data_IF_406966535850
#
_entry.id   IF_406966535850
#
_cell.length_a   1.000
_cell.length_b   1.000
_cell.length_c   1.000
_cell.angle_alpha   90.00
_cell.angle_beta   90.00
_cell.angle_gamma   90.00
#
_symmetry.space_group_name_H-M   'P 1'
#
loop_
_entity.id
_entity.type
_entity.pdbx_description
1 polymer ?
#
# COMPACT_ATOMS: atom_id res chain seq x y z
N UNK A 1 -0.76 24.90 -45.18
CA UNK A 1 -1.19 25.91 -45.18
C UNK A 1 -2.41 26.04 -45.24
N UNK A 2 -3.66 27.22 -45.00
CA UNK A 2 -3.35 28.12 -44.27
C UNK A 2 -4.61 28.69 -43.32
N UNK A 3 -4.39 29.06 -42.56
CA UNK A 3 -5.23 29.49 -41.17
C UNK A 3 -5.62 30.76 -41.96
N UNK A 4 -6.90 30.75 -41.59
CA UNK A 4 -7.93 32.78 -41.32
C UNK A 4 -8.82 32.03 -40.22
N UNK A 5 -8.37 33.47 -39.81
CA UNK A 5 -8.59 34.15 -38.44
C UNK A 5 -9.95 35.06 -38.34
N UNK A 6 -10.44 35.12 -36.86
CA UNK A 6 -11.12 35.98 -36.56
C UNK A 6 -11.27 37.37 -35.36
N UNK A 7 -11.36 38.35 -35.99
CA UNK A 7 -10.42 39.90 -35.29
C UNK A 7 -11.79 40.26 -34.06
N UNK A 8 -11.10 41.19 -33.76
CA UNK A 8 -11.56 42.14 -32.67
C UNK A 8 -12.72 43.00 -33.29
N UNK A 9 -13.58 43.10 -32.56
CA UNK A 9 -14.46 44.77 -32.19
C UNK A 9 -14.88 44.86 -30.97
N UNK A 10 -14.69 45.78 -29.77
CA UNK A 10 -15.01 47.28 -29.59
C UNK A 10 -16.65 47.22 -29.81
N UNK A 11 -16.78 47.82 -28.80
CA UNK A 11 -17.98 48.57 -28.23
C UNK A 11 -18.00 49.82 -26.86
N UNK A 12 -17.58 51.09 -27.48
CA UNK A 12 -17.26 52.11 -26.39
C UNK A 12 -19.03 52.28 -26.09
N UNK A 13 -19.36 52.74 -24.74
CA UNK A 13 -20.69 53.47 -24.93
C UNK A 13 -20.48 54.30 -23.36
N UNK A 14 -20.27 55.69 -23.51
CA UNK A 14 -20.25 56.71 -22.32
C UNK A 14 -21.42 57.59 -22.25
N UNK A 15 -22.24 57.82 -21.19
CA UNK A 15 -22.69 59.24 -20.89
C UNK A 15 -23.62 58.61 -19.73
N UNK A 16 -24.39 59.44 -19.06
CA UNK A 16 -23.58 60.68 -17.61
C UNK A 16 -24.49 60.82 -16.70
N UNK A 17 -24.01 60.54 -15.71
CA UNK A 17 -23.91 61.57 -14.16
C UNK A 17 -26.52 61.75 -14.32
N UNK A 18 -26.74 61.86 -12.83
CA UNK A 18 -26.88 62.95 -11.74
C UNK A 18 -27.43 62.14 -10.59
N UNK A 19 -26.65 62.37 -9.27
CA UNK A 19 -27.43 62.96 -8.04
C UNK A 19 -28.02 61.67 -7.08
N UNK A 20 -27.39 61.20 -6.01
CA UNK A 20 -27.91 61.54 -4.74
C UNK A 20 -28.68 60.54 -3.67
N UNK A 21 -27.83 59.80 -3.01
CA UNK A 21 -28.22 59.00 -1.78
C UNK A 21 -27.65 58.08 -0.86
N UNK A 22 -26.90 58.28 0.51
CA UNK A 22 -27.26 57.75 1.32
C UNK A 22 -26.17 56.38 1.29
N UNK A 23 -25.16 56.22 1.76
CA UNK A 23 -24.14 55.12 2.10
C UNK A 23 -24.76 54.17 3.28
N UNK A 24 -25.00 53.01 3.36
CA UNK A 24 -25.06 52.07 3.96
C UNK A 24 -23.94 51.12 3.62
N UNK A 25 -23.51 50.04 4.52
CA UNK A 25 -22.20 49.32 3.86
C UNK A 25 -23.15 48.40 3.63
N UNK A 26 -22.98 47.58 2.50
CA UNK A 26 -23.39 46.52 1.74
C UNK A 26 -22.09 45.44 2.08
N UNK A 27 -22.74 44.64 2.86
CA UNK A 27 -21.39 43.56 2.93
C UNK A 27 -21.20 42.98 1.43
N UNK A 28 -19.65 43.42 1.18
CA UNK A 28 -18.94 42.58 0.34
C UNK A 28 -18.78 41.29 0.32
N UNK A 29 -20.03 40.93 0.02
CA UNK A 29 -19.87 39.73 -0.76
C UNK A 29 -18.77 38.96 -1.38
N UNK A 30 -17.80 38.03 -0.83
CA UNK A 30 -16.97 37.47 -2.05
C UNK A 30 -17.94 36.42 -2.60
N UNK A 31 -18.01 37.47 -3.60
CA UNK A 31 -18.02 35.83 -4.99
C UNK A 31 -17.30 35.04 -4.46
N UNK A 32 -17.38 33.57 -4.51
CA UNK A 32 -16.76 32.44 -4.37
C UNK A 32 -16.21 32.47 -6.09
N UNK A 33 -14.86 33.00 -6.40
CA UNK A 33 -14.18 33.05 -7.71
C UNK A 33 -14.21 31.47 -8.16
N UNK A 34 -15.70 30.93 -9.18
CA UNK A 34 -15.60 29.60 -9.72
C UNK A 34 -13.86 29.31 -9.64
N UNK A 35 -13.66 28.58 -8.57
CA UNK A 35 -12.33 27.95 -9.12
C UNK A 35 -11.85 26.84 -10.35
N UNK A 36 -11.55 27.29 -10.94
CA UNK A 36 -10.83 27.02 -12.74
C UNK A 36 -11.12 25.70 -12.14
N UNK A 37 -11.54 24.67 -13.12
CA UNK A 37 -11.59 23.37 -12.70
C UNK A 37 -10.24 22.92 -12.74
N UNK A 38 -10.28 22.05 -11.63
CA UNK A 38 -8.95 21.48 -10.97
C UNK A 38 -8.50 20.26 -12.36
N UNK A 39 -7.16 20.76 -13.15
CA UNK A 39 -6.80 20.21 -14.15
C UNK A 39 -6.65 18.11 -14.16
N UNK A 40 -7.56 17.91 -13.23
CA UNK A 40 -7.66 16.28 -12.75
C UNK A 40 -8.72 15.91 -13.13
N UNK A 41 -8.63 14.32 -13.75
CA UNK A 41 -10.25 13.51 -13.33
C UNK A 41 -10.99 13.69 -12.10
N UNK A 42 -12.38 13.43 -11.86
CA UNK A 42 -12.49 13.49 -10.52
C UNK A 42 -14.03 12.73 -10.52
N UNK A 43 -14.23 12.24 -9.75
CA UNK A 43 -15.49 11.66 -9.32
C UNK A 43 -16.45 12.34 -8.17
N UNK A 44 -17.77 12.11 -7.46
CA UNK A 44 -17.91 12.66 -7.20
C UNK A 44 -16.73 13.02 -5.42
N UNK A 45 -16.40 11.82 -5.18
CA UNK A 45 -15.47 11.64 -3.83
C UNK A 45 -14.10 12.11 -4.03
N UNK A 46 -13.27 11.27 -5.55
CA UNK A 46 -11.93 11.97 -5.54
C UNK A 46 -11.25 12.60 -6.64
N UNK A 47 -10.43 13.24 -6.61
CA UNK A 47 -9.43 13.83 -7.71
C UNK A 47 -8.57 12.62 -8.07
N UNK A 48 -8.52 12.44 -9.22
CA UNK A 48 -7.25 11.37 -9.40
C UNK A 48 -6.52 11.70 -10.92
N UNK A 49 -5.56 11.57 -10.77
CA UNK A 49 -4.58 11.18 -12.09
C UNK A 49 -3.38 10.20 -12.14
N UNK A 50 -2.51 9.86 -13.17
CA UNK A 50 -1.47 9.00 -13.68
C UNK A 50 -0.30 8.73 -13.34
N UNK A 51 0.51 8.96 -12.58
CA UNK A 51 2.04 9.29 -13.20
C UNK A 51 2.46 9.62 -14.44
N UNK A 52 3.66 10.44 -14.03
CA UNK A 52 3.93 10.95 -14.73
C UNK A 52 4.98 10.01 -15.76
N UNK A 53 4.59 10.35 -17.60
CA UNK A 53 4.68 9.91 -18.67
C UNK A 53 6.68 8.86 -18.42
N UNK A 54 6.72 7.87 -18.86
CA UNK A 54 8.38 7.35 -18.76
C UNK A 54 8.86 7.19 -17.40
N UNK A 55 7.97 7.47 -16.09
CA UNK A 55 8.12 7.21 -14.64
C UNK A 55 7.87 6.11 -13.96
N UNK A 56 7.76 5.16 -13.27
CA UNK A 56 7.22 4.58 -11.94
C UNK A 56 7.25 4.82 -10.85
N UNK A 57 6.65 5.74 -10.34
CA UNK A 57 6.94 6.51 -8.55
C UNK A 57 6.32 5.20 -7.60
N UNK A 58 6.99 4.52 -7.06
CA UNK A 58 7.42 3.05 -6.72
C UNK A 58 6.59 3.57 -5.05
N UNK A 59 7.34 4.54 -4.68
CA UNK A 59 7.01 5.14 -2.81
C UNK A 59 6.52 6.76 -2.99
N UNK A 60 6.16 7.13 -1.99
CA UNK A 60 6.29 8.17 -1.90
C UNK A 60 5.85 8.53 -0.05
N UNK A 61 6.20 10.32 0.41
CA UNK A 61 6.22 10.47 1.83
C UNK A 61 6.65 11.93 2.36
N UNK A 62 5.43 12.07 2.71
CA UNK A 62 5.51 13.89 2.63
C UNK A 62 5.88 14.25 1.15
N UNK A 63 6.81 15.57 1.15
CA UNK A 63 6.89 16.09 -0.40
C UNK A 63 8.26 15.32 -0.96
N UNK A 64 8.62 13.93 -0.51
CA UNK A 64 9.81 13.27 -1.33
C UNK A 64 9.00 11.69 -2.08
N UNK A 65 9.21 11.36 -3.27
CA UNK A 65 9.01 10.50 -4.24
C UNK A 65 9.91 9.54 -4.59
N UNK A 66 9.98 8.41 -4.17
CA UNK A 66 10.99 7.18 -4.96
C UNK A 66 10.29 7.01 -6.21
N UNK A 67 10.86 6.80 -7.73
CA UNK A 67 11.04 6.10 -8.64
C UNK A 67 11.93 5.85 -9.35
N UNK A 68 11.93 4.83 -10.19
CA UNK A 68 12.39 4.68 -10.99
C UNK A 68 11.83 4.30 -12.92
N UNK A 69 13.17 4.38 -13.68
CA UNK A 69 12.82 4.29 -15.31
C UNK A 69 13.85 3.04 -15.57
N UNK A 70 14.02 3.30 -16.80
CA UNK A 70 14.99 1.81 -17.48
C UNK A 70 16.35 2.32 -17.23
N UNK A 71 16.76 1.54 -16.05
CA UNK A 71 18.50 1.47 -15.66
C UNK A 71 18.85 2.54 -14.66
N UNK A 72 17.65 3.35 -14.50
CA UNK A 72 17.61 4.30 -12.78
C UNK A 72 16.73 4.31 -11.87
N UNK A 73 17.13 4.64 -10.63
CA UNK A 73 16.33 5.17 -9.70
C UNK A 73 16.52 6.92 -9.68
N UNK A 74 15.23 6.99 -9.06
CA UNK A 74 15.25 8.74 -8.88
C UNK A 74 14.29 9.18 -7.81
N UNK A 75 15.00 10.12 -7.05
CA UNK A 75 14.46 10.96 -5.86
C UNK A 75 13.81 12.48 -6.35
N UNK A 76 12.43 12.79 -5.78
CA UNK A 76 11.95 13.98 -5.81
C UNK A 76 11.65 14.11 -4.40
N UNK A 77 11.78 15.99 -4.17
CA UNK A 77 11.89 16.44 -3.17
C UNK A 77 10.37 17.26 -3.51
N UNK A 78 9.62 17.17 -4.03
CA UNK A 78 8.55 18.24 -3.85
C UNK A 78 7.44 17.61 -5.26
N UNK A 79 7.11 16.36 -3.63
CA UNK A 79 5.78 15.94 -4.40
C UNK A 79 6.07 15.49 -5.99
N UNK A 80 7.02 14.92 -6.46
CA UNK A 80 6.87 14.47 -7.93
C UNK A 80 6.67 15.16 -9.15
N UNK A 81 7.28 16.47 -8.95
CA UNK A 81 7.64 17.72 -10.08
C UNK A 81 8.31 17.49 -10.40
N UNK A 82 9.72 17.35 -9.86
CA UNK A 82 10.96 17.44 -10.16
C UNK A 82 11.80 16.16 -9.85
N UNK A 83 12.93 15.52 -10.49
CA UNK A 83 13.76 14.82 -10.22
C UNK A 83 15.05 14.91 -10.24
N UNK A 84 15.84 15.66 -9.02
CA UNK A 84 16.95 16.06 -8.93
C UNK A 84 17.84 15.22 -8.93
N UNK A 85 17.40 14.10 -8.12
CA UNK A 85 18.58 12.69 -7.56
C UNK A 85 18.21 11.90 -8.71
N UNK A 86 19.13 11.04 -9.13
CA UNK A 86 19.54 10.26 -9.57
C UNK A 86 20.67 8.93 -9.43
N UNK A 87 20.34 7.63 -9.71
CA UNK A 87 21.54 6.94 -9.68
C UNK A 87 21.78 5.92 -10.88
N UNK A 88 22.66 5.50 -11.37
CA UNK A 88 22.13 4.15 -12.04
C UNK A 88 21.73 2.52 -11.28
N UNK A 89 20.84 2.12 -12.16
CA UNK A 89 20.73 0.60 -11.49
C UNK A 89 20.15 -0.34 -12.51
N UNK A 90 20.57 -1.28 -12.69
CA UNK A 90 20.42 -1.61 -14.06
C UNK A 90 19.38 -3.00 -13.56
N UNK A 91 19.08 -2.93 -12.31
CA UNK A 91 17.88 -4.06 -12.33
C UNK A 91 16.65 -3.15 -11.89
N UNK A 92 16.21 -1.93 -11.92
CA UNK A 92 15.54 -1.21 -12.03
C UNK A 92 14.07 -1.80 -11.90
N UNK A 93 13.73 -2.11 -13.19
CA UNK A 93 12.40 -2.79 -13.46
C UNK A 93 12.35 -4.32 -12.63
N UNK A 94 12.87 -4.66 -11.83
CA UNK A 94 12.98 -5.54 -10.65
C UNK A 94 12.65 -5.35 -9.48
N UNK A 95 12.47 -4.02 -9.04
CA UNK A 95 11.87 -3.05 -8.10
C UNK A 95 10.76 -3.94 -7.55
N UNK A 96 10.49 -4.10 -6.26
CA UNK A 96 9.53 -4.67 -6.21
C UNK A 96 8.80 -4.18 -4.50
N UNK A 97 9.84 -3.51 -3.87
CA UNK A 97 9.50 -2.73 -2.59
C UNK A 97 10.38 -1.31 -2.44
N UNK A 98 9.86 -0.62 -1.91
CA UNK A 98 10.62 0.25 -1.79
C UNK A 98 10.04 1.22 0.05
N UNK A 99 10.77 2.14 0.36
CA UNK A 99 10.45 3.01 1.62
C UNK A 99 11.47 4.08 1.64
N UNK A 100 10.39 5.14 2.13
CA UNK A 100 11.21 6.42 2.53
C UNK A 100 11.04 6.73 3.75
N UNK A 101 12.19 6.78 4.41
CA UNK A 101 12.26 6.89 6.28
C UNK A 101 12.39 8.27 6.66
N UNK A 102 11.99 8.33 7.43
CA UNK A 102 11.75 9.68 8.93
C UNK A 102 12.74 10.48 8.20
N UNK A 103 13.78 10.17 8.13
CA UNK A 103 15.58 10.68 8.44
C UNK A 103 15.86 11.06 6.97
N UNK A 104 14.75 10.57 6.04
CA UNK A 104 15.20 10.43 4.85
C UNK A 104 16.03 9.75 3.83
N UNK A 105 16.32 8.35 4.24
CA UNK A 105 16.66 7.29 4.26
C UNK A 105 15.75 6.63 3.23
N UNK A 106 16.22 5.79 1.76
CA UNK A 106 15.74 5.15 0.98
C UNK A 106 16.27 3.90 0.85
N UNK A 107 15.40 2.50 1.80
CA UNK A 107 15.55 1.47 1.42
C UNK A 107 14.72 1.00 0.16
N UNK A 108 15.21 0.04 -0.44
CA UNK A 108 14.22 -0.71 -1.44
C UNK A 108 14.81 -1.95 -1.80
N UNK A 109 14.07 -2.80 -2.81
CA UNK A 109 14.67 -4.20 -3.00
C UNK A 109 14.27 -4.39 -4.74
N UNK A 110 15.71 -5.08 -5.22
CA UNK A 110 15.12 -5.75 -6.46
C UNK A 110 15.57 -7.05 -6.44
N UNK A 111 14.86 -7.80 -7.24
CA UNK A 111 14.70 -9.32 -6.68
C UNK A 111 15.06 -9.76 -5.68
N UNK A 112 16.10 -10.91 -4.99
CA UNK A 112 16.27 -11.20 -3.78
C UNK A 112 17.12 -10.10 -2.87
N UNK A 113 17.49 -9.17 -3.52
CA UNK A 113 17.98 -8.40 -2.85
C UNK A 113 17.69 -7.16 -2.19
N UNK A 114 18.34 -6.36 -1.41
CA UNK A 114 18.09 -5.18 -0.52
C UNK A 114 19.24 -4.03 -0.26
N UNK A 115 18.36 -3.15 -0.92
CA UNK A 115 19.44 -1.75 -0.63
C UNK A 115 19.12 -0.70 -0.27
N UNK A 116 19.75 0.00 0.87
CA UNK A 116 19.77 1.43 1.21
C UNK A 116 20.37 2.62 0.70
N UNK A 117 19.79 3.49 0.69
CA UNK A 117 20.49 5.03 0.05
C UNK A 117 20.31 5.62 1.23
N UNK A 118 21.35 6.53 1.92
CA UNK A 118 21.30 7.18 3.04
C UNK A 118 21.96 8.71 2.41
N UNK A 119 22.00 9.24 1.37
CA UNK A 119 22.37 10.36 1.02
C UNK A 119 21.81 11.15 -0.18
N UNK A 120 20.08 10.81 -0.42
CA UNK A 120 19.19 11.23 -1.64
C UNK A 120 19.51 10.65 -3.00
N UNK A 121 19.69 9.15 -3.21
CA UNK A 121 20.25 8.25 -3.79
C UNK A 121 21.36 9.04 -5.00
N UNK A 122 22.41 9.76 -4.16
CA UNK A 122 24.24 9.74 -4.70
C UNK A 122 24.58 8.55 -4.96
N UNK A 123 24.25 7.51 -3.89
CA UNK A 123 24.67 6.03 -3.61
C UNK A 123 23.92 5.54 -2.91
N UNK A 124 24.02 4.06 -3.47
CA UNK A 124 23.30 2.99 -2.36
C UNK A 124 24.50 1.64 -2.20
N UNK A 125 23.64 0.89 -1.00
CA UNK A 125 24.53 -0.34 -0.64
C UNK A 125 23.79 -1.29 -0.56
N UNK A 126 24.45 -2.57 -0.73
CA UNK A 126 23.32 -3.80 -0.37
C UNK A 126 23.27 -3.68 1.32
N UNK A 127 22.44 -4.60 1.83
CA UNK A 127 22.27 -4.83 3.12
C UNK A 127 22.19 -6.47 3.20
N UNK A 128 22.37 -7.43 3.93
CA UNK A 128 22.68 -8.05 4.25
C UNK A 128 21.61 -8.69 5.28
N UNK A 129 20.15 -8.92 5.50
CA UNK A 129 19.16 -9.38 6.24
C UNK A 129 20.05 -10.30 7.53
N UNK A 130 19.79 -9.98 8.82
CA UNK A 130 19.99 -10.41 9.61
C UNK A 130 18.77 -11.90 9.94
N UNK A 131 19.51 -12.87 10.60
CA UNK A 131 18.48 -13.46 11.32
C UNK A 131 17.88 -13.12 12.79
N UNK A 132 17.43 -13.86 13.09
CA UNK A 132 16.63 -13.53 14.98
C UNK A 132 17.80 -13.58 15.62
N UNK A 133 18.85 -14.39 15.65
CA UNK A 133 20.17 -14.70 16.39
C UNK A 133 21.39 -13.67 16.18
N UNK A 134 20.64 -12.58 14.65
CA UNK A 134 21.88 -12.00 14.50
C UNK A 134 22.97 -12.02 13.15
N UNK A 135 23.04 -13.74 12.99
CA UNK A 135 23.97 -14.07 12.08
C UNK A 135 23.33 -13.23 11.14
N UNK A 136 24.10 -13.49 9.82
CA UNK A 136 23.69 -13.01 7.92
C UNK A 136 22.29 -14.26 7.82
N UNK A 137 21.75 -13.61 7.26
CA UNK A 137 20.17 -14.21 6.39
C UNK A 137 20.96 -14.48 5.01
N UNK A 138 20.99 -15.53 4.47
CA UNK A 138 21.93 -15.98 3.12
C UNK A 138 20.73 -16.54 2.51
N UNK A 139 20.52 -15.45 1.65
CA UNK A 139 18.87 -15.94 0.31
C UNK A 139 19.72 -17.34 0.03
N UNK A 140 18.49 -18.04 -0.77
CA UNK A 140 19.38 -19.24 -1.50
C UNK A 140 19.70 -19.46 -2.96
N UNK A 141 20.05 -20.39 -3.21
CA UNK A 141 20.38 -19.97 -4.81
C UNK A 141 19.24 -20.47 -5.52
N UNK A 142 18.68 -20.06 -6.21
CA UNK A 142 17.43 -20.35 -6.92
C UNK A 142 18.07 -21.08 -7.92
N UNK A 143 16.87 -22.33 -8.36
CA UNK A 143 17.43 -22.95 -9.25
C UNK A 143 17.34 -22.59 -10.68
N UNK A 144 16.26 -21.74 -10.68
CA UNK A 144 15.99 -20.93 -12.40
C UNK A 144 16.23 -19.19 -11.67
N UNK A 145 17.53 -18.94 -12.07
CA UNK A 145 18.11 -17.17 -11.58
C UNK A 145 17.13 -16.38 -12.19
N UNK A 146 16.34 -16.18 -12.88
CA UNK A 146 15.21 -15.53 -13.53
C UNK A 146 14.10 -15.26 -12.47
N UNK A 147 13.69 -16.17 -11.62
CA UNK A 147 12.82 -16.58 -10.62
C UNK A 147 13.64 -16.98 -9.04
N UNK A 148 14.27 -16.08 -8.50
CA UNK A 148 14.90 -16.25 -7.49
C UNK A 148 14.29 -15.45 -5.99
N UNK A 149 13.11 -15.59 -6.07
CA UNK A 149 12.24 -15.03 -5.55
C UNK A 149 12.08 -13.82 -4.76
N UNK A 150 10.76 -13.20 -4.78
CA UNK A 150 10.33 -12.49 -3.91
C UNK A 150 10.28 -12.01 -2.12
N UNK A 151 11.80 -11.48 -2.00
CA UNK A 151 12.20 -11.93 -0.46
C UNK A 151 11.77 -10.47 0.43
N UNK A 152 11.31 -9.62 -0.48
CA UNK A 152 11.16 -8.27 0.05
C UNK A 152 9.98 -7.80 -0.35
N UNK A 153 8.93 -8.15 -1.66
CA UNK A 153 7.96 -7.49 -2.04
C UNK A 153 6.91 -7.08 -1.15
N UNK A 154 6.66 -6.01 -0.64
CA UNK A 154 5.35 -5.80 0.40
C UNK A 154 3.67 -5.66 -0.78
N UNK A 155 3.24 -6.23 -0.23
CA UNK A 155 1.69 -5.92 -0.82
C UNK A 155 1.07 -4.84 -0.53
N UNK A 156 1.13 -4.06 0.69
CA UNK A 156 1.07 -3.02 1.40
C UNK A 156 1.96 -1.42 1.44
N UNK A 157 1.50 -0.55 1.27
CA UNK A 157 2.52 0.60 1.46
C UNK A 157 2.36 1.38 2.53
N UNK A 158 1.82 0.78 3.49
CA UNK A 158 2.39 1.44 5.01
C UNK A 158 2.84 0.41 5.74
N UNK A 159 4.15 1.28 6.02
CA UNK A 159 5.63 -0.33 6.43
C UNK A 159 6.07 0.35 7.86
N UNK A 160 5.78 1.78 8.05
CA UNK A 160 6.00 2.68 9.25
C UNK A 160 5.78 3.45 9.63
N UNK A 161 5.90 3.27 10.58
CA UNK A 161 5.36 3.65 12.60
C UNK A 161 6.53 4.56 13.53
N UNK A 162 5.66 5.35 14.07
CA UNK A 162 6.44 5.91 15.36
C UNK A 162 6.28 5.41 16.49
N UNK A 163 6.66 4.40 17.43
CA UNK A 163 6.88 3.40 18.35
C UNK A 163 7.66 4.06 19.27
N UNK A 164 6.79 4.55 20.32
CA UNK A 164 7.66 4.95 21.81
C UNK A 164 8.61 6.04 21.40
N UNK A 165 8.51 7.11 20.43
CA UNK A 165 9.45 8.32 19.94
C UNK A 165 10.17 7.77 18.46
N UNK A 166 10.54 6.55 18.45
CA UNK A 166 11.18 5.73 17.32
C UNK A 166 10.34 5.41 16.52
N UNK A 167 11.05 5.80 14.74
CA UNK A 167 10.68 5.33 13.46
C UNK A 167 11.11 3.70 13.65
N UNK A 168 9.82 2.41 13.47
CA UNK A 168 10.00 1.75 12.96
C UNK A 168 9.54 0.95 11.46
N UNK A 169 10.31 0.73 10.98
CA UNK A 169 9.93 -0.26 9.46
C UNK A 169 9.52 -1.83 10.36
N UNK A 170 8.60 -1.92 9.69
CA UNK A 170 8.09 -3.46 9.88
C UNK A 170 6.99 -4.14 8.68
N UNK A 171 7.46 -5.00 8.17
CA UNK A 171 6.93 -5.73 6.47
C UNK A 171 6.70 -7.24 6.53
N UNK A 172 5.42 -7.78 6.15
CA UNK A 172 5.96 -9.23 5.92
C UNK A 172 5.86 -9.35 4.26
N UNK A 173 6.69 -10.50 3.30
CA UNK A 173 7.06 -10.66 2.19
C UNK A 173 5.74 -11.02 1.23
N UNK A 174 4.80 -10.62 0.38
CA UNK A 174 3.98 -11.23 -0.66
C UNK A 174 4.37 -12.49 -1.30
N UNK A 175 5.25 -12.95 -1.14
CA UNK A 175 5.82 -13.91 -1.86
C UNK A 175 5.39 -15.19 -2.79
N UNK A 176 5.73 -16.36 -3.46
CA UNK A 176 5.41 -17.37 -4.02
C UNK A 176 4.58 -17.18 -4.81
N UNK A 177 4.61 -16.37 -5.72
CA UNK A 177 3.70 -16.07 -6.67
C UNK A 177 4.10 -16.27 -8.27
N UNK A 178 4.80 -15.04 -8.89
CA UNK A 178 5.55 -14.72 -9.87
C UNK A 178 6.78 -14.53 -9.99
N UNK A 179 7.78 -14.77 -8.87
CA UNK A 179 9.30 -14.72 -8.77
C UNK A 179 9.95 -15.03 -8.59
N UNK A 180 9.29 -16.03 -8.64
CA UNK A 180 10.19 -17.65 -7.61
C UNK A 180 9.97 -17.61 -6.30
N UNK A 181 10.11 -19.02 -5.66
CA UNK A 181 9.93 -19.46 -4.14
C UNK A 181 10.76 -18.25 -3.37
N UNK A 182 10.35 -18.19 -2.24
CA UNK A 182 10.76 -17.46 -1.04
C UNK A 182 10.75 -18.28 0.20
N UNK A 183 11.55 -18.21 1.04
CA UNK A 183 11.14 -18.16 3.02
C UNK A 183 9.66 -17.41 2.88
N UNK A 184 9.04 -16.93 3.59
CA UNK A 184 7.78 -16.53 4.12
C UNK A 184 8.31 -15.43 5.57
N UNK A 185 8.29 -14.27 5.64
CA UNK A 185 9.27 -13.96 6.52
C UNK A 185 8.37 -12.60 6.81
N UNK A 186 8.55 -12.13 8.44
CA UNK A 186 8.12 -10.84 8.71
C UNK A 186 9.99 -10.01 9.39
N UNK A 187 9.64 -8.66 8.11
CA UNK A 187 11.12 -8.08 8.38
C UNK A 187 10.72 -6.94 9.52
N UNK A 188 12.17 -6.87 10.04
CA UNK A 188 12.03 -5.05 10.51
C UNK A 188 13.11 -4.00 10.56
N UNK A 189 13.27 -3.19 10.95
CA UNK A 189 14.22 -2.18 11.12
C UNK A 189 14.04 -1.23 11.97
N UNK A 190 14.91 -0.85 13.04
CA UNK A 190 14.42 -0.19 14.40
C UNK A 190 15.40 1.45 13.90
N UNK A 191 16.54 1.29 13.21
CA UNK A 191 17.85 1.95 12.85
C UNK A 191 17.78 2.88 11.72
N UNK A 192 16.39 3.17 10.74
CA UNK A 192 16.27 3.92 9.74
C UNK A 192 16.80 3.17 8.88
N UNK A 193 16.61 1.47 8.53
CA UNK A 193 17.19 1.22 7.77
C UNK A 193 18.40 0.49 7.32
N UNK A 194 19.48 1.07 8.21
CA UNK A 194 20.59 0.66 8.50
C UNK A 194 21.23 -1.41 9.05
N UNK A 195 20.26 -1.67 9.55
CA UNK A 195 20.11 -2.90 9.92
C UNK A 195 18.37 -3.34 9.40
N UNK A 196 18.73 -4.39 8.56
CA UNK A 196 16.81 -5.14 8.67
C UNK A 196 17.92 -6.37 9.22
N UNK A 197 16.14 -7.10 9.61
CA UNK A 197 16.69 -8.55 10.89
C UNK A 197 15.08 -9.02 10.48
N UNK A 198 15.04 -10.07 10.42
CA UNK A 198 13.97 -10.93 10.53
C UNK A 198 13.05 -10.87 11.94
N UNK A 199 11.89 -10.57 11.88
CA UNK A 199 11.22 -10.73 13.13
C UNK A 199 10.33 -11.86 13.38
N UNK A 200 10.22 -12.77 12.54
CA UNK A 200 9.44 -14.16 12.08
C UNK A 200 9.67 -14.85 11.32
N UNK A 201 9.70 -15.61 11.41
CA UNK A 201 10.19 -16.81 10.27
C UNK A 201 9.16 -17.73 10.12
N UNK A 202 8.28 -17.88 9.01
CA UNK A 202 7.29 -18.94 8.88
C UNK A 202 7.78 -20.20 8.65
N UNK A 203 7.28 -21.65 8.77
CA UNK A 203 7.24 -23.01 8.79
C UNK A 203 7.82 -23.30 6.80
N UNK A 204 8.57 -24.93 6.65
CA UNK A 204 8.75 -25.20 5.28
C UNK A 204 7.14 -25.86 4.90
N UNK A 205 6.44 -24.82 3.62
CA UNK A 205 5.55 -24.88 2.90
C UNK A 205 5.85 -26.30 2.19
N UNK A 206 4.97 -27.50 2.07
CA UNK A 206 5.92 -28.68 1.32
C UNK A 206 4.89 -28.01 -0.39
N UNK A 207 4.22 -27.18 -0.46
CA UNK A 207 3.37 -26.48 -1.50
C UNK A 207 4.40 -25.15 -2.48
N UNK A 208 5.52 -24.77 -1.46
CA UNK A 208 6.01 -23.79 -2.26
C UNK A 208 7.87 -24.22 -2.43
N UNK A 209 8.35 -24.97 -2.57
CA UNK A 209 9.62 -25.59 -2.03
C UNK A 209 10.25 -24.62 -3.81
N UNK A 210 11.62 -24.29 -3.96
CA UNK A 210 11.75 -23.57 -4.70
C UNK A 210 11.56 -24.52 -5.93
N UNK A 211 11.34 -25.35 -7.05
CA UNK A 211 11.36 -26.04 -8.26
C UNK A 211 11.40 -24.95 -9.60
N UNK A 212 12.28 -24.06 -9.32
CA UNK A 212 12.23 -23.15 -10.81
C UNK A 212 11.22 -22.63 -10.90
N UNK A 213 9.78 -22.50 -10.58
CA UNK A 213 9.05 -22.06 -11.42
C UNK A 213 8.61 -20.85 -11.06
N UNK A 214 8.33 -19.81 -11.70
CA UNK A 214 8.00 -18.13 -10.60
C UNK A 214 7.05 -18.37 -9.37
N UNK A 215 6.60 -19.57 -8.93
CA UNK A 215 4.92 -19.85 -7.54
C UNK A 215 5.86 -20.24 -6.66
N UNK A 216 7.15 -21.20 -7.27
CA UNK A 216 7.40 -22.37 -6.61
C UNK A 216 6.53 -23.39 -6.45
N UNK A 217 6.93 -24.79 -6.04
CA UNK A 217 5.84 -25.97 -5.95
C UNK A 217 6.40 -27.11 -5.53
N UNK A 218 5.83 -27.96 -5.17
CA UNK A 218 6.27 -29.11 -5.08
C UNK A 218 7.43 -30.37 -5.52
N UNK A 219 7.85 -30.89 -4.51
CA UNK A 219 9.55 -31.40 -5.10
C UNK A 219 10.89 -30.41 -5.37
N UNK A 220 10.73 -29.18 -4.84
CA UNK A 220 12.08 -28.46 -4.95
C UNK A 220 12.52 -28.55 -4.18
N UNK A 221 13.68 -27.38 -3.50
CA UNK A 221 14.52 -27.33 -2.29
C UNK A 221 13.47 -26.64 -1.12
N UNK A 222 13.47 -27.44 -0.23
CA UNK A 222 12.30 -26.48 1.52
C UNK A 222 13.03 -24.95 1.17
N UNK A 223 12.09 -24.48 1.69
CA UNK A 223 12.04 -23.28 2.36
C UNK A 223 11.61 -22.79 2.89
N UNK A 224 12.04 -22.20 3.97
CA UNK A 224 11.51 -21.28 5.52
C UNK A 224 12.24 -22.65 6.81
N UNK A 225 11.59 -22.07 7.91
CA UNK A 225 12.47 -22.28 9.47
C UNK A 225 11.22 -23.53 9.32
N UNK A 226 12.58 -24.86 9.54
CA UNK A 226 12.28 -26.27 9.69
C UNK A 226 11.39 -26.58 11.18
N UNK A 227 11.36 -25.57 11.92
CA UNK A 227 11.25 -25.56 13.42
C UNK A 227 9.70 -24.93 13.81
N UNK A 228 9.32 -24.12 13.10
CA UNK A 228 7.87 -24.07 12.98
C UNK A 228 6.84 -24.41 12.39
N UNK A 229 6.38 -24.49 12.70
CA UNK A 229 5.06 -25.47 12.28
C UNK A 229 3.75 -24.63 11.39
N UNK A 230 3.86 -23.49 11.49
CA UNK A 230 3.05 -22.57 11.40
C UNK A 230 3.31 -22.04 9.52
N UNK A 231 2.33 -22.61 8.43
CA UNK A 231 2.87 -22.06 7.48
C UNK A 231 2.32 -21.20 6.49
N UNK A 232 2.35 -20.38 5.47
CA UNK A 232 1.47 -19.61 4.73
C UNK A 232 2.04 -19.85 3.74
N UNK A 233 1.15 -19.15 2.47
CA UNK A 233 1.65 -18.95 1.09
C UNK A 233 3.03 -17.73 1.02
N UNK A 234 2.56 -16.48 1.93
CA UNK A 234 3.10 -15.44 2.10
C UNK A 234 2.13 -14.41 2.78
N UNK A 235 2.81 -12.86 3.68
CA UNK A 235 2.08 -12.25 3.97
C UNK A 235 1.64 -11.36 3.59
N UNK A 236 0.44 -10.71 3.83
CA UNK A 236 -1.06 -10.16 3.39
C UNK A 236 -0.49 -8.46 3.51
N UNK A 237 -0.46 -8.84 5.11
CA UNK A 237 -0.17 -7.05 6.06
C UNK A 237 0.17 -7.37 6.88
N UNK A 238 1.47 -6.18 7.61
CA UNK A 238 1.51 -6.06 8.87
C UNK A 238 1.27 -4.03 9.07
N UNK A 239 0.29 -4.55 10.62
CA UNK A 239 -0.12 -2.69 11.25
C UNK A 239 0.56 -3.01 12.38
N UNK A 240 0.51 -1.46 12.62
CA UNK A 240 0.51 -1.40 14.67
C UNK A 240 -0.10 -0.86 15.01
N UNK A 241 -0.77 -1.32 16.43
CA UNK A 241 -1.81 -0.93 17.29
C UNK A 241 -1.31 -0.49 18.50
N UNK A 242 -1.10 1.25 18.09
CA UNK A 242 -0.63 1.85 19.60
C UNK A 242 -0.90 1.56 20.87
N UNK A 243 -2.57 1.28 20.78
CA UNK A 243 -3.29 1.17 21.96
C UNK A 243 -2.88 0.03 22.90
N UNK A 244 -1.99 -0.79 22.05
CA UNK A 244 -1.40 -2.35 22.34
C UNK A 244 -0.46 -2.37 22.56
N UNK A 245 0.70 -1.56 22.08
CA UNK A 245 1.92 -0.94 21.51
C UNK A 245 2.47 -2.85 20.67
N UNK A 246 1.33 -2.98 19.95
CA UNK A 246 1.75 -4.35 19.47
C UNK A 246 1.96 -4.25 18.01
N UNK A 247 1.88 -5.09 17.05
CA UNK A 247 2.19 -5.38 15.76
C UNK A 247 1.14 -6.85 15.43
N UNK A 248 0.36 -6.42 14.22
CA UNK A 248 -1.07 -7.59 13.84
C UNK A 248 0.05 -8.09 12.33
N UNK A 249 -0.35 -8.98 12.10
CA UNK A 249 0.18 -9.29 10.76
C UNK A 249 -1.37 -10.89 10.07
N UNK A 250 -1.66 -10.42 9.06
CA UNK A 250 -2.41 -11.24 8.63
C UNK A 250 -1.58 -11.86 6.86
N UNK A 251 -2.36 -13.32 6.90
CA UNK A 251 -1.28 -14.21 6.11
C UNK A 251 -2.34 -15.16 5.07
N UNK A 252 -1.56 -15.35 4.06
CA UNK A 252 -2.74 -16.17 2.77
C UNK A 252 -2.30 -17.22 2.15
N UNK A 253 -2.89 -18.51 1.32
CA UNK A 253 -3.73 -18.20 0.74
C UNK A 253 -4.72 -19.22 0.94
N UNK A 254 -3.83 -20.60 1.18
CA UNK A 254 -4.88 -21.72 1.43
C UNK A 254 -5.60 -22.26 2.05
N UNK A 255 -6.55 -23.17 1.94
CA UNK A 255 -6.77 -24.34 3.54
C UNK A 255 -5.97 -25.77 2.67
N UNK A 256 -5.36 -25.84 3.56
CA UNK A 256 -4.34 -27.68 3.06
C UNK A 256 -4.95 -28.84 4.02
N UNK A 257 -4.44 -30.00 3.66
CA UNK A 257 -4.70 -30.94 4.87
C UNK A 257 -4.06 -30.38 5.65
N UNK A 258 -2.94 -30.09 5.56
CA UNK A 258 -1.54 -30.12 6.92
C UNK A 258 -2.06 -28.93 7.92
N UNK A 259 -3.36 -28.25 7.04
CA UNK A 259 -3.67 -26.79 8.12
C UNK A 259 -4.21 -25.74 7.22
N UNK A 260 -4.27 -24.42 7.71
CA UNK A 260 -4.56 -23.37 7.27
C UNK A 260 -3.41 -22.24 7.01
N UNK A 261 -2.99 -21.40 5.68
CA UNK A 261 -2.49 -20.44 5.62
C UNK A 261 -2.62 -19.06 6.06
N UNK A 262 -4.14 -18.78 6.27
CA UNK A 262 -4.77 -17.62 6.66
C UNK A 262 -4.68 -17.70 8.18
N UNK A 263 -3.45 -16.64 8.44
CA UNK A 263 -3.58 -16.59 9.98
C UNK A 263 -3.73 -15.44 10.28
N UNK A 264 -3.77 -14.80 11.72
CA UNK A 264 -4.00 -13.74 12.51
C UNK A 264 -2.41 -13.85 13.07
N UNK A 265 -1.62 -13.11 12.98
CA UNK A 265 -0.55 -13.05 14.17
C UNK A 265 -0.62 -11.68 15.27
N UNK A 266 -0.37 -11.77 16.68
CA UNK A 266 -0.29 -10.33 17.28
C UNK A 266 1.59 -10.82 17.78
N UNK A 267 2.24 -9.47 17.36
CA UNK A 267 3.55 -9.31 17.67
C UNK A 267 3.81 -8.00 19.17
N UNK A 268 4.65 -8.63 19.94
CA UNK A 268 5.19 -7.10 20.61
C UNK A 268 6.51 -7.66 20.97
N UNK A 269 7.00 -6.08 20.61
CA UNK A 269 8.56 -6.16 20.64
C UNK A 269 9.15 -5.64 22.03
N UNK A 270 10.20 -6.32 22.12
CA UNK A 270 11.16 -6.20 23.21
C UNK A 270 12.16 -5.31 23.08
N UNK A 271 12.22 -3.73 23.41
CA UNK A 271 13.54 -3.04 22.55
C UNK A 271 14.76 -3.09 23.01
N UNK A 272 14.64 -3.88 24.81
CA UNK A 272 15.88 -3.40 25.41
C UNK A 272 16.83 -5.06 25.40
N UNK A 273 16.00 -6.03 24.68
CA UNK A 273 16.46 -7.22 24.11
C UNK A 273 16.79 -7.37 22.97
N UNK A 274 16.04 -6.73 21.72
CA UNK A 274 15.77 -6.41 20.09
C UNK A 274 15.39 -8.01 20.00
N UNK A 275 14.02 -8.38 20.65
CA UNK A 275 13.46 -9.60 20.57
C UNK A 275 11.87 -9.23 20.02
N UNK A 276 11.42 -10.10 19.29
CA UNK A 276 10.19 -10.26 18.97
C UNK A 276 9.15 -11.99 19.99
N UNK A 277 7.90 -11.53 20.08
CA UNK A 277 7.57 -12.65 20.66
C UNK A 277 5.91 -12.74 19.71
N UNK A 278 5.91 -13.55 18.54
CA UNK A 278 4.63 -13.53 17.80
C UNK A 278 3.80 -14.57 18.12
N UNK A 279 2.46 -14.68 18.44
CA UNK A 279 1.66 -15.43 18.51
C UNK A 279 0.56 -15.67 17.25
N UNK A 280 0.42 -16.87 16.99
CA UNK A 280 -0.68 -16.92 16.42
C UNK A 280 -2.19 -16.99 16.70
N UNK A 281 -3.06 -15.74 16.53
CA UNK A 281 -4.01 -15.30 17.24
C UNK A 281 -5.48 -16.30 16.50
N UNK A 282 -5.17 -16.05 15.29
CA UNK A 282 -6.47 -16.35 14.59
C UNK A 282 -5.57 -17.42 13.76
N UNK A 283 -6.39 -18.85 12.67
CA UNK A 283 -6.00 -19.72 11.58
C UNK A 283 -7.31 -20.28 11.54
N UNK A 284 -7.84 -19.77 10.02
CA UNK A 284 -8.71 -20.01 9.71
C UNK A 284 -9.09 -20.28 7.94
N UNK A 285 -9.88 -20.89 7.48
CA UNK A 285 -10.03 -21.52 5.85
C UNK A 285 -9.94 -20.19 5.10
N UNK A 286 -9.79 -20.46 3.72
CA UNK A 286 -9.24 -19.17 2.84
C UNK A 286 -10.31 -18.81 2.24
N UNK A 287 -11.76 -18.85 2.67
CA UNK A 287 -12.55 -18.41 2.00
C UNK A 287 -13.67 -17.30 3.45
N UNK A 288 -13.16 -17.06 5.18
CA UNK A 288 -13.41 -16.66 5.78
C UNK A 288 -13.08 -14.95 5.80
N UNK A 289 -13.21 -14.42 6.67
CA UNK A 289 -13.03 -12.97 6.69
C UNK A 289 -11.77 -12.79 7.36
N UNK A 290 -10.65 -13.89 7.46
CA UNK A 290 -9.39 -13.46 8.47
C UNK A 290 -8.63 -13.83 7.21
N UNK A 291 -8.96 -14.37 5.98
CA UNK A 291 -8.12 -14.12 5.09
C UNK A 291 -8.10 -12.79 4.38
N UNK A 292 -7.14 -11.75 4.72
CA UNK A 292 -7.80 -10.07 4.15
C UNK A 292 -6.19 -9.45 4.39
N UNK A 293 -6.51 -8.31 4.03
CA UNK A 293 -5.56 -7.42 4.12
C UNK A 293 -6.03 -5.91 4.03
N UNK A 294 -5.09 -4.72 4.20
CA UNK A 294 -5.69 -3.50 4.35
C UNK A 294 -5.98 -3.11 5.95
N UNK A 295 -5.54 -3.62 7.30
CA UNK A 295 -5.20 -4.05 8.78
C UNK A 295 -5.00 -2.62 8.83
N UNK A 296 -5.78 -1.56 9.44
CA UNK A 296 -5.46 -0.34 9.67
C UNK A 296 -6.11 -0.35 11.62
N UNK A 297 -5.50 0.36 11.97
CA UNK A 297 -5.66 0.93 13.42
C UNK A 297 -6.14 2.30 13.64
N UNK A 298 -8.00 2.22 13.90
CA UNK A 298 -8.33 3.71 14.10
C UNK A 298 -9.26 4.26 15.23
N UNK A 299 -8.85 5.10 16.34
CA UNK A 299 -9.74 5.47 16.93
C UNK A 299 -9.90 4.42 17.62
N UNK A 300 -9.43 3.53 18.69
CA UNK A 300 -8.93 2.30 19.44
C UNK A 300 -9.89 1.27 18.42
N UNK A 301 -10.42 1.19 17.57
CA UNK A 301 -10.75 -0.05 16.94
C UNK A 301 -9.94 -0.77 15.54
N UNK A 302 -10.00 -2.11 14.91
CA UNK A 302 -9.55 -2.78 14.29
C UNK A 302 -10.40 -2.42 13.12
N UNK A 303 -9.86 -2.46 11.67
CA UNK A 303 -10.27 -2.78 10.23
C UNK A 303 -9.38 -3.09 9.79
N UNK A 304 -10.13 -4.18 8.49
CA UNK A 304 -9.68 -4.57 7.47
C UNK A 304 -10.63 -5.61 6.55
N UNK A 305 -10.54 -5.64 5.15
CA UNK A 305 -11.01 -5.76 3.73
C UNK A 305 -10.43 -7.44 3.48
N UNK A 306 -11.34 -8.42 3.40
CA UNK A 306 -11.35 -9.74 3.16
C UNK A 306 -10.81 -9.85 1.76
N UNK A 307 -10.20 -10.63 1.81
CA UNK A 307 -10.27 -11.09 -0.24
C UNK A 307 -10.31 -12.61 0.17
N UNK A 308 -11.58 -12.62 0.94
CA UNK A 308 -12.68 -14.45 0.44
C UNK A 308 -12.75 -14.62 -0.68
N UNK A 309 -12.46 -15.12 -1.66
CA UNK A 309 -11.67 -15.99 -3.16
C UNK A 309 -12.75 -17.12 -3.40
N UNK A 310 -12.68 -18.57 -2.71
CA UNK A 310 -12.24 -19.48 -2.73
C UNK A 310 -14.03 -20.24 -2.79
N UNK A 311 -14.64 -21.61 -2.46
CA UNK A 311 -15.75 -21.92 -2.89
C UNK A 311 -16.89 -20.79 -2.00
N UNK A 312 -18.18 -20.80 -2.43
CA UNK A 312 -19.28 -20.13 -1.68
C UNK A 312 -19.35 -21.30 -0.53
N UNK A 313 -19.81 -20.59 0.74
CA UNK A 313 -20.22 -19.25 0.82
C UNK A 313 -19.54 -18.18 1.20
N UNK A 314 -19.49 -17.03 0.68
CA UNK A 314 -18.44 -16.01 0.88
C UNK A 314 -18.41 -15.51 2.41
N UNK A 315 -17.45 -15.10 3.34
CA UNK A 315 -17.50 -14.03 4.25
C UNK A 315 -16.49 -13.37 4.04
N UNK A 316 -17.09 -12.52 3.06
CA UNK A 316 -16.29 -11.31 2.53
C UNK A 316 -17.18 -9.68 2.85
N UNK A 317 -15.81 -8.56 2.91
CA UNK A 317 -16.17 -7.25 2.82
C UNK A 317 -15.32 -6.87 4.04
N UNK A 318 -15.24 -5.18 4.14
CA UNK A 318 -14.96 -4.18 4.94
C UNK A 318 -15.44 -4.99 6.10
N UNK A 319 -14.19 -4.86 7.52
CA UNK A 319 -14.77 -5.21 8.93
C UNK A 319 -14.35 -4.41 9.95
N UNK A 320 -14.99 -4.34 11.09
CA UNK A 320 -14.47 -3.55 12.23
C UNK A 320 -14.96 -4.34 13.30
N UNK A 321 -13.69 -4.01 14.27
CA UNK A 321 -14.42 -4.96 15.69
C UNK A 321 -13.18 -3.85 16.85
N UNK A 322 -13.58 -4.29 18.21
CA UNK A 322 -12.49 -3.64 19.38
C UNK A 322 -11.46 -4.89 19.02
N UNK A 323 -10.59 -4.67 19.29
CA UNK A 323 -9.19 -5.73 19.14
C UNK A 323 -9.28 -6.89 19.92
N UNK A 324 -9.94 -6.58 20.87
CA UNK A 324 -9.48 -8.02 21.86
C UNK A 324 -10.92 -8.91 21.47
N UNK A 325 -11.66 -8.41 20.31
CA UNK A 325 -12.49 -9.02 19.86
C UNK A 325 -12.00 -9.56 18.09
N UNK A 326 -11.12 -9.59 17.68
CA UNK A 326 -10.31 -9.77 17.01
C UNK A 326 -11.02 -11.47 16.86
N UNK A 327 -10.76 -12.23 17.54
CA UNK A 327 -10.82 -13.67 17.88
C UNK A 327 -12.47 -14.26 17.39
N UNK A 328 -13.66 -13.01 17.92
CA UNK A 328 -15.29 -13.43 17.94
C UNK A 328 -15.78 -13.06 17.05
N UNK A 329 -15.95 -13.83 16.36
CA UNK A 329 -16.53 -13.52 14.22
C UNK A 329 -18.02 -12.67 15.05
N UNK A 330 -18.95 -12.71 16.08
CA UNK A 330 -20.04 -12.38 16.39
C UNK A 330 -20.18 -10.89 16.82
N UNK A 331 -18.72 -10.46 17.65
CA UNK A 331 -18.40 -9.13 17.50
C UNK A 331 -18.38 -8.21 16.39
N UNK A 332 -17.90 -8.62 15.02
CA UNK A 332 -17.12 -7.51 13.90
C UNK A 332 -18.45 -7.42 13.43
N UNK A 333 -18.34 -6.55 12.96
CA UNK A 333 -19.36 -5.11 12.39
C UNK A 333 -18.80 -5.46 11.15
N UNK A 334 -19.78 -5.51 9.78
CA UNK A 334 -19.16 -5.59 8.49
C UNK A 334 -20.24 -4.22 7.90
N UNK A 335 -18.92 -3.24 7.90
CA UNK A 335 -19.72 -2.14 7.44
C UNK A 335 -19.38 -2.01 6.08
N UNK A 336 -19.37 -2.63 5.13
CA UNK A 336 -19.17 -3.22 3.62
C UNK A 336 -19.06 -4.31 2.86
N UNK A 337 -19.98 -4.32 1.89
CA UNK A 337 -19.58 -5.83 1.08
C UNK A 337 -19.63 -5.62 -0.37
N UNK A 338 -18.56 -5.50 -1.01
CA UNK A 338 -18.64 -5.37 -2.36
C UNK A 338 -18.62 -6.67 -3.82
N UNK A 339 -19.21 -7.90 -2.47
CA UNK A 339 -20.21 -8.62 -3.06
C UNK A 339 -18.99 -9.62 -4.31
N UNK A 340 -17.49 -8.76 -4.30
CA UNK A 340 -16.25 -9.74 -4.78
C UNK A 340 -15.31 -9.73 -3.86
N UNK A 341 -14.15 -10.23 -4.01
CA UNK A 341 -12.81 -10.24 -3.26
C UNK A 341 -12.31 -9.08 -3.11
N UNK A 342 -11.73 -8.55 -2.11
CA UNK A 342 -10.97 -7.50 -1.81
C UNK A 342 -10.09 -7.29 -1.21
N UNK A 343 -8.96 -7.30 -1.34
CA UNK A 343 -7.87 -7.36 -0.24
C UNK A 343 -6.47 -5.93 0.30
N UNK A 344 -7.26 -5.13 -0.08
CA UNK A 344 -6.33 -4.20 -0.49
C UNK A 344 -6.95 -2.87 0.17
N UNK A 345 -6.84 -2.38 1.58
CA UNK A 345 -7.36 -0.81 1.94
C UNK A 345 -6.73 0.02 2.87
N UNK A 346 -6.40 1.46 2.85
CA UNK A 346 -6.48 2.18 3.85
C UNK A 346 -6.90 3.08 4.27
N UNK A 347 -6.63 3.20 5.37
CA UNK A 347 -7.65 4.40 6.56
C UNK A 347 -6.75 5.53 6.93
N UNK A 348 -7.03 6.78 6.39
CA UNK A 348 -6.43 8.42 6.73
C UNK A 348 -6.84 9.13 6.77
N UNK A 349 -7.31 9.91 8.02
CA UNK A 349 -7.79 11.28 8.11
C UNK A 349 -9.26 11.05 7.77
N UNK A 350 -9.83 9.80 8.42
CA UNK A 350 -11.69 9.22 7.92
C UNK A 350 -11.97 9.05 6.68
N UNK A 351 -10.73 8.76 5.83
CA UNK A 351 -10.99 8.50 4.45
C UNK A 351 -10.64 7.26 4.49
N UNK A 352 -11.71 5.95 3.68
CA UNK A 352 -11.43 5.04 3.70
C UNK A 352 -11.14 4.66 1.82
N UNK A 353 -9.97 4.24 1.64
CA UNK A 353 -9.63 3.56 0.30
C UNK A 353 -9.25 2.25 0.11
N UNK A 354 -10.20 1.62 -0.37
CA UNK A 354 -10.27 0.00 -0.92
C UNK A 354 -10.63 -0.25 -2.74
N UNK A 355 -9.50 -1.22 -2.30
CA UNK A 355 -9.82 -1.92 -3.80
C UNK A 355 -10.96 -2.52 -4.13
N UNK A 356 -11.60 -2.83 -5.62
CA UNK A 356 -12.05 -3.73 -6.57
C UNK A 356 -10.94 -4.67 -6.86
N UNK A 357 -10.72 -6.11 -6.66
CA UNK A 357 -9.44 -6.79 -7.22
C UNK A 357 -9.87 -7.52 -8.85
N UNK A 358 -9.34 -7.10 -9.91
CA UNK A 358 -9.79 -7.36 -10.94
C UNK A 358 -9.93 -8.41 -11.30
N UNK A 359 -9.48 -9.96 -10.96
CA UNK A 359 -9.78 -11.13 -11.12
C UNK A 359 -11.15 -11.67 -11.03
N UNK A 360 -11.30 -11.50 -9.64
CA UNK A 360 -12.59 -11.35 -9.63
C UNK A 360 -14.08 -9.97 -9.59
N UNK A 361 -13.26 -8.92 -9.89
CA UNK A 361 -14.24 -7.79 -10.27
C UNK A 361 -15.00 -7.37 -11.12
N UNK A 362 -16.08 -6.98 -11.34
CA UNK A 362 -16.65 -6.13 -12.47
C UNK A 362 -16.58 -5.70 -13.17
N UNK A 363 -15.70 -4.60 -11.90
CA UNK A 363 -15.29 -3.27 -12.78
C UNK A 363 -13.76 -3.55 -13.63
N UNK A 364 -13.33 -2.44 -14.05
CA UNK A 364 -12.50 -2.51 -15.09
C UNK A 364 -10.92 -2.08 -13.85
N UNK A 365 -11.75 -0.95 -13.35
CA UNK A 365 -10.30 -0.44 -12.43
C UNK A 365 -11.24 0.11 -10.96
N UNK A 366 -11.59 -0.84 -10.49
CA UNK A 366 -13.11 -0.22 -9.52
C UNK A 366 -12.00 0.31 -8.20
N UNK A 367 -12.90 1.71 -7.29
CA UNK A 367 -12.14 1.85 -6.01
C UNK A 367 -13.62 1.64 -5.16
N UNK A 368 -13.37 0.62 -4.09
CA UNK A 368 -14.23 1.24 -2.73
C UNK A 368 -14.15 2.91 -2.06
N UNK A 369 -14.89 3.68 -1.84
CA UNK A 369 -14.75 4.94 -1.20
C UNK A 369 -15.41 5.50 -0.11
N UNK A 370 -15.35 5.57 1.18
CA UNK A 370 -15.65 6.14 2.43
C UNK A 370 -15.29 7.61 2.84
N UNK A 371 -15.77 8.79 2.79
CA UNK A 371 -15.36 10.39 3.28
C UNK A 371 -15.59 10.28 4.64
N UNK A 372 -16.28 9.52 5.45
CA UNK A 372 -16.73 9.51 6.72
C UNK A 372 -16.48 8.15 7.66
N UNK A 373 -15.31 7.64 7.64
CA UNK A 373 -15.21 6.38 8.07
C UNK A 373 -16.24 5.64 8.15
N UNK A 374 -16.68 5.36 6.75
CA UNK A 374 -17.60 3.93 6.51
C UNK A 374 -19.33 4.28 7.22
N UNK A 375 -19.41 5.52 7.34
CA UNK A 375 -20.41 5.54 7.20
C UNK A 375 -21.06 5.70 5.74
N UNK A 376 -20.85 6.33 5.08
CA UNK A 376 -21.51 6.45 3.79
C UNK A 376 -20.50 5.87 1.98
N UNK A 377 -20.79 5.28 1.58
CA UNK A 377 -19.97 4.36 0.30
C UNK A 377 -20.82 4.82 -0.37
N UNK A 378 -19.34 4.71 -1.54
CA UNK A 378 -19.40 4.75 -2.89
C UNK A 378 -18.64 3.89 -4.02
N UNK A 379 -19.17 3.52 -5.18
CA UNK A 379 -17.76 2.75 -6.03
C UNK A 379 -17.73 3.17 -6.96
N UNK A 380 -16.52 3.58 -7.63
CA UNK A 380 -16.35 4.29 -8.97
C UNK A 380 -15.39 3.20 -9.75
N UNK A 381 -15.73 3.18 -11.29
CA UNK A 381 -14.98 2.52 -11.68
C UNK A 381 -14.27 3.12 -12.77
N UNK A 382 -12.75 3.32 -12.66
CA UNK A 382 -12.39 4.12 -13.57
C UNK A 382 -11.71 3.31 -14.76
N UNK A 383 -12.52 3.33 -15.98
CA UNK A 383 -12.50 2.35 -17.35
C UNK A 383 -11.02 2.79 -17.94
N UNK A 384 -11.02 4.25 -17.83
CA UNK A 384 -9.57 4.57 -18.63
C UNK A 384 -7.98 4.08 -18.83
N UNK A 385 -8.19 3.09 -17.12
CA UNK A 385 -7.16 2.54 -17.14
C UNK A 385 -7.06 0.61 -17.33
N UNK A 386 -8.07 0.53 -18.00
CA UNK A 386 -8.54 -0.92 -18.20
C UNK A 386 -8.67 -1.76 -17.19
N UNK A 387 -8.61 -2.76 -17.37
CA UNK A 387 -8.25 -4.30 -16.28
C UNK A 387 -7.41 -4.36 -15.41
N UNK A 388 -7.81 -3.49 -14.09
CA UNK A 388 -6.61 -3.07 -13.02
C UNK A 388 -6.81 -3.20 -11.56
N UNK A 389 -6.22 -4.36 -10.64
CA UNK A 389 -6.31 -4.63 -9.64
C UNK A 389 -5.63 -3.08 -9.02
N UNK A 390 -6.33 -2.48 -7.90
CA UNK A 390 -5.58 -1.19 -7.28
C UNK A 390 -4.85 -2.06 -5.95
N UNK A 391 -3.37 -1.94 -5.83
CA UNK A 391 -2.86 -2.61 -4.94
C UNK A 391 -2.00 -1.57 -4.13
N UNK A 392 -1.33 -2.00 -3.00
CA UNK A 392 0.07 -0.79 -2.25
C UNK A 392 -0.42 0.45 -2.11
N UNK A 393 -1.59 0.35 -1.23
CA UNK A 393 -1.78 2.22 -0.75
C UNK A 393 -0.77 2.69 -0.31
N UNK A 394 -0.45 3.85 -0.44
CA UNK A 394 0.56 4.72 0.14
C UNK A 394 0.21 5.65 1.14
N UNK A 395 0.30 6.63 2.70
CA UNK A 395 0.15 7.65 2.57
C UNK A 395 -0.62 8.69 1.67
N UNK A 396 -0.86 9.79 2.11
CA UNK A 396 -0.89 10.86 1.76
C UNK A 396 0.44 11.71 1.70
N UNK A 397 0.79 12.19 0.48
CA UNK A 397 1.81 13.13 -0.10
C UNK A 397 1.60 14.51 1.10
N UNK A 398 2.48 15.71 1.18
CA UNK A 398 2.31 16.78 1.53
C UNK A 398 1.40 17.50 0.84
N UNK A 399 0.44 17.28 -0.43
CA UNK A 399 -0.99 17.76 -1.24
C UNK A 399 -1.95 16.84 -0.85
N UNK A 400 -1.83 15.73 0.15
CA UNK A 400 -2.99 15.21 0.10
C UNK A 400 -3.31 14.02 -1.28
N UNK A 401 -2.23 13.74 -1.64
CA UNK A 401 -2.58 12.74 -2.99
C UNK A 401 -2.02 11.03 -2.12
N UNK A 402 -2.94 10.66 -1.93
CA UNK A 402 -2.74 9.12 -2.00
C UNK A 402 -1.78 8.23 -3.30
N UNK A 403 -0.93 7.64 -3.14
CA UNK A 403 -0.41 6.74 -3.93
C UNK A 403 -0.80 5.14 -4.32
N UNK A 404 -0.98 4.91 -5.67
CA UNK A 404 -1.86 3.73 -5.24
C UNK A 404 -1.51 2.53 -6.92
N UNK A 405 -0.57 1.31 -6.62
CA UNK A 405 -0.35 0.89 -7.75
C UNK A 405 -1.30 0.08 -8.17
N UNK A 406 -1.23 0.42 -9.70
CA UNK A 406 -2.28 -0.68 -10.42
C UNK A 406 -1.25 -1.49 -11.09
N UNK A 407 -2.16 -2.78 -10.81
CA UNK A 407 -1.84 -4.32 -11.07
C UNK A 407 -2.23 -5.07 -12.13
N UNK A 408 -1.99 -5.67 -13.12
CA UNK A 408 -2.28 -6.41 -14.15
C UNK A 408 -2.89 -7.76 -13.56
N UNK A 409 -4.52 -8.25 -13.36
CA UNK A 409 -4.44 -9.07 -12.30
C UNK A 409 -4.22 -8.82 -11.08
N UNK A 410 -3.57 -9.67 -10.41
CA UNK A 410 -3.39 -9.11 -9.19
C UNK A 410 -1.78 -8.87 -8.69
N UNK A 411 -0.87 -9.24 -9.36
CA UNK A 411 1.10 -9.24 -8.97
C UNK A 411 1.85 -8.66 -9.86
N UNK A 412 1.32 -8.52 -11.45
CA UNK A 412 2.02 -7.74 -11.92
C UNK A 412 1.94 -6.51 -12.08
N UNK A 413 3.18 -5.28 -11.63
CA UNK A 413 2.72 -4.24 -12.07
C UNK A 413 2.46 -3.70 -13.36
N UNK A 414 1.66 -2.88 -13.48
CA UNK A 414 1.73 -2.28 -14.94
C UNK A 414 1.67 -0.65 -14.82
N UNK A 415 1.01 0.06 -13.79
CA UNK A 415 0.91 1.48 -13.74
C UNK A 415 0.68 1.61 -12.20
N UNK A 416 0.80 2.98 -11.90
CA UNK A 416 0.13 3.78 -10.69
C UNK A 416 -0.78 4.26 -10.61
N UNK A 417 -1.67 4.92 -9.85
CA UNK A 417 -2.81 6.01 -10.01
C UNK A 417 -2.07 7.01 -8.24
N UNK A 418 -2.30 8.27 -8.96
CA UNK A 418 -2.54 8.86 -7.16
C UNK A 418 -3.83 9.37 -6.83
N UNK A 419 -4.91 9.49 -6.08
CA UNK A 419 -6.37 9.83 -5.70
C UNK A 419 -5.82 10.88 -4.39
N UNK A 420 -6.70 12.22 -4.53
CA UNK A 420 -6.95 13.18 -3.11
C UNK A 420 -8.40 12.86 -3.34
N UNK A 421 -8.94 12.30 -2.17
CA UNK A 421 -10.47 13.08 -1.34
C UNK A 421 -10.90 14.17 -1.14
N UNK A 422 -11.61 14.50 -2.06
CA UNK A 422 -12.65 15.97 -2.08
C UNK A 422 -13.20 16.07 -0.54
N UNK A 423 -13.36 17.09 0.32
CA UNK A 423 -13.63 17.10 1.36
C UNK A 423 -15.09 16.64 1.21
N UNK A 424 -15.51 15.95 2.89
CA UNK A 424 -16.68 16.27 2.97
C UNK A 424 -17.51 16.75 3.75
N UNK A 425 -18.97 17.92 2.86
CA UNK A 425 -19.36 18.68 3.28
C UNK A 425 -19.56 18.33 5.26
N UNK A 426 -19.00 19.49 5.57
CA UNK A 426 -19.28 19.00 7.09
C UNK A 426 -17.95 18.66 8.08
N UNK A 427 -16.70 18.28 7.06
CA UNK A 427 -15.59 18.54 8.34
C UNK A 427 -14.34 19.41 8.05
N UNK A 428 -15.18 20.85 8.44
CA UNK A 428 -14.25 21.84 8.74
C UNK A 428 -14.11 22.13 9.90
N UNK A 429 -13.24 21.37 10.80
CA UNK A 429 -11.80 21.98 11.65
C UNK A 429 -12.73 22.13 12.95
N UNK A 430 -11.98 20.83 14.08
CA UNK A 430 -12.29 20.86 15.56
C UNK A 430 -10.37 20.83 15.66
#
# INVERSE_FOLDING_TARGET
MTLRPVTRRQFLGTTAAVAGGMLLPAAIGRSADSAAPAPWASTDHFWYRPQPEGLFVDSQRDNKAFAYTDGKVLLSEDNGRTWPHRCEFPDARQIVFSCILKNGNILFSALAKLYLSTDNLKTYRQITVKNVDGSDYLVHTPQNPANPGWYFHSLTGVNTWDVDGREMLVWGNYCNVIGGASPVNIYYSTDSGQTVKIAYSFGRSPYFQDNGSGGGGKNGTPLGNPDNPVICRHVHDVAYNPAENAFYACTGDGTRPEGHECHWLRGTYDADRDRWQWKVIVSDASNSRYKCGGLNFVDGQVYWISDSNGPKPYDRGVFRCDPADITKPDKHTRLFNPEVESGNMIIQDGVILASHCAPASPLATGFIVSLDLGKTWAQYDLKEFGRRSPCRFHRKNSEGWFRVDLRSSWVTPAEMIFIKPKETPGNTGG
#
